data_IF_442138328858
#
_entry.id   IF_442138328858
#
_cell.length_a   1.000
_cell.length_b   1.000
_cell.length_c   1.000
_cell.angle_alpha   90.00
_cell.angle_beta   90.00
_cell.angle_gamma   90.00
#
_symmetry.space_group_name_H-M   'P 1'
#
loop_
_entity.id
_entity.type
_entity.pdbx_description
1 polymer ?
#
# COMPACT_ATOMS: atom_id res chain seq x y z
N UNK A 1 26.31 -24.01 -23.16
CA UNK A 1 26.29 -22.19 -23.21
C UNK A 1 24.60 -22.32 -22.82
N UNK A 2 24.21 -21.61 -21.91
CA UNK A 2 24.37 -20.49 -21.51
C UNK A 2 23.95 -19.31 -22.37
N UNK A 3 23.18 -18.12 -21.98
CA UNK A 3 22.34 -17.72 -20.80
C UNK A 3 21.39 -17.20 -21.46
N UNK A 4 20.24 -16.95 -20.67
CA UNK A 4 19.96 -15.98 -19.20
C UNK A 4 18.60 -16.77 -18.53
N UNK A 5 18.24 -15.84 -17.89
CA UNK A 5 17.00 -15.68 -17.06
C UNK A 5 16.54 -14.43 -16.91
N UNK A 6 15.16 -13.90 -17.26
CA UNK A 6 14.37 -13.07 -16.08
C UNK A 6 13.11 -13.67 -15.82
N UNK A 7 12.85 -13.45 -14.27
CA UNK A 7 11.87 -13.31 -13.94
C UNK A 7 10.27 -12.78 -13.68
N UNK A 8 9.42 -12.61 -14.71
CA UNK A 8 8.32 -11.75 -14.51
C UNK A 8 7.09 -12.15 -13.40
N UNK A 9 7.11 -12.54 -11.99
CA UNK A 9 5.99 -12.54 -11.46
C UNK A 9 5.46 -10.91 -10.64
N UNK A 10 4.68 -10.71 -11.75
CA UNK A 10 3.49 -9.86 -11.78
C UNK A 10 2.16 -10.28 -10.69
N UNK A 11 2.16 -9.35 -9.19
CA UNK A 11 1.15 -9.47 -8.58
C UNK A 11 1.14 -8.16 -8.65
N UNK A 12 -0.02 -7.74 -9.18
CA UNK A 12 -0.69 -6.55 -9.20
C UNK A 12 -2.14 -6.61 -8.44
N UNK A 13 -1.88 -5.73 -7.34
CA UNK A 13 -2.73 -4.83 -6.66
C UNK A 13 -3.44 -4.30 -7.45
N UNK A 14 -4.52 -4.57 -8.50
CA UNK A 14 -5.93 -3.49 -9.04
C UNK A 14 -6.61 -3.28 -8.13
N UNK A 15 -6.64 -1.93 -7.73
CA UNK A 15 -7.97 -1.20 -7.16
C UNK A 15 -8.30 0.08 -7.46
N UNK A 16 -9.90 -0.09 -7.92
CA UNK A 16 -10.63 -0.12 -9.18
C UNK A 16 -11.57 1.42 -7.81
N UNK A 17 -10.92 2.84 -7.22
CA UNK A 17 -11.69 3.52 -6.73
C UNK A 17 -12.82 4.34 -8.04
N UNK A 18 -14.17 4.23 -7.42
CA UNK A 18 -15.03 4.34 -8.01
C UNK A 18 -15.73 5.72 -7.96
N UNK A 19 -15.04 7.29 -7.77
CA UNK A 19 -15.25 8.51 -8.07
C UNK A 19 -15.45 9.15 -8.76
N UNK A 20 -16.47 9.39 -9.43
CA UNK A 20 -17.07 9.97 -10.80
C UNK A 20 -16.30 9.70 -11.72
N UNK A 21 -14.74 8.97 -11.56
CA UNK A 21 -13.87 8.47 -12.99
C UNK A 21 -13.64 7.55 -12.34
N UNK A 22 -13.49 6.11 -13.02
CA UNK A 22 -12.74 4.88 -12.60
C UNK A 22 -11.20 4.97 -12.27
N UNK A 23 -10.72 5.30 -11.37
CA UNK A 23 -9.31 5.18 -11.11
C UNK A 23 -8.51 3.67 -10.98
N UNK A 24 -7.72 3.61 -12.07
CA UNK A 24 -6.50 2.64 -11.88
C UNK A 24 -5.04 3.42 -10.78
N UNK A 25 -5.25 2.61 -9.99
CA UNK A 25 -4.11 2.65 -8.91
C UNK A 25 -3.60 1.25 -9.13
N UNK A 26 -2.61 0.91 -9.25
CA UNK A 26 -1.65 -0.57 -9.26
C UNK A 26 -0.43 0.08 -8.65
N UNK A 27 0.20 -0.97 -7.18
CA UNK A 27 1.19 -1.09 -6.69
C UNK A 27 1.93 -2.89 -7.60
N UNK A 28 2.56 -2.67 -7.51
CA UNK A 28 3.81 -1.85 -6.31
C UNK A 28 5.38 -1.91 -7.27
N UNK A 29 6.06 -1.06 -7.11
CA UNK A 29 7.56 -1.03 -7.68
C UNK A 29 8.28 -0.38 -6.71
N UNK A 30 9.43 -0.89 -6.19
CA UNK A 30 10.26 -0.29 -5.45
C UNK A 30 9.71 1.52 -4.86
N UNK A 31 9.13 0.89 -3.88
CA UNK A 31 8.23 2.18 -3.12
C UNK A 31 7.81 3.65 -3.54
N UNK A 32 7.42 3.23 -4.51
CA UNK A 32 6.81 3.84 -5.54
C UNK A 32 4.95 3.01 -5.18
N UNK A 33 3.96 4.42 -5.84
CA UNK A 33 2.88 4.23 -5.87
C UNK A 33 2.94 4.87 -7.76
N UNK A 34 2.46 3.76 -8.33
CA UNK A 34 1.15 4.63 -9.95
C UNK A 34 0.52 4.65 -9.79
N UNK A 35 -0.29 5.55 -11.01
CA UNK A 35 -1.61 5.75 -10.62
C UNK A 35 -1.95 6.23 -12.43
N UNK A 36 -3.41 6.43 -12.53
CA UNK A 36 -3.83 6.46 -13.74
C UNK A 36 -5.24 7.31 -13.78
N UNK A 37 -5.95 8.35 -14.40
CA UNK A 37 -6.84 8.93 -14.76
C UNK A 37 -7.51 8.49 -16.52
N UNK A 38 -9.35 7.83 -16.68
CA UNK A 38 -9.60 7.75 -18.01
C UNK A 38 -8.39 6.78 -18.50
N UNK A 39 -9.34 5.80 -19.15
CA UNK A 39 -8.90 4.33 -19.74
C UNK A 39 -8.82 4.20 -21.36
N UNK A 40 -8.10 5.13 -21.74
CA UNK A 40 -7.70 4.43 -23.34
C UNK A 40 -6.54 3.84 -23.80
N UNK A 41 -5.40 4.13 -22.64
CA UNK A 41 -4.15 3.67 -23.94
C UNK A 41 -3.17 3.02 -22.57
N UNK A 42 -2.44 2.21 -22.24
CA UNK A 42 -2.03 1.62 -21.07
C UNK A 42 -0.16 2.56 -20.94
N UNK A 43 -0.79 3.84 -20.29
CA UNK A 43 0.66 4.49 -19.57
C UNK A 43 0.14 5.17 -18.28
N UNK A 44 1.10 5.34 -17.38
CA UNK A 44 0.88 5.85 -15.90
C UNK A 44 1.34 7.40 -16.27
N UNK A 45 0.16 8.28 -15.64
CA UNK A 45 -0.09 9.78 -15.80
C UNK A 45 0.59 9.81 -14.53
N UNK A 46 1.47 9.60 -13.30
CA UNK A 46 2.42 10.01 -12.47
C UNK A 46 2.34 9.00 -11.37
N UNK A 47 3.43 9.11 -10.09
CA UNK A 47 3.69 8.66 -9.37
C UNK A 47 3.94 9.40 -7.94
N UNK A 48 3.58 8.58 -6.72
CA UNK A 48 4.42 9.02 -5.48
C UNK A 48 5.08 8.02 -4.80
N UNK A 49 6.26 8.72 -4.20
CA UNK A 49 6.79 7.89 -3.57
C UNK A 49 6.20 8.32 -2.04
N UNK A 50 6.64 6.74 -1.77
CA UNK A 50 5.78 6.31 -0.09
C UNK A 50 7.10 6.18 1.13
N UNK A 51 8.60 5.88 0.63
CA UNK A 51 9.60 5.02 1.03
C UNK A 51 9.43 4.02 2.18
N UNK A 52 7.65 3.37 1.64
CA UNK A 52 8.00 2.04 2.29
C UNK A 52 7.24 0.91 0.69
N UNK A 53 7.36 -0.67 1.33
CA UNK A 53 6.93 -0.99 0.15
C UNK A 53 5.49 -1.43 0.81
N UNK A 54 4.47 -0.24 0.32
CA UNK A 54 2.98 -0.49 0.20
C UNK A 54 2.25 -1.90 -0.72
N UNK A 55 1.51 -2.44 0.11
CA UNK A 55 0.62 -3.76 -0.73
C UNK A 55 -0.51 -3.79 -0.97
N UNK A 56 -1.90 -4.09 -0.59
CA UNK A 56 -2.80 -3.36 -1.13
C UNK A 56 -3.65 -1.98 -0.92
N UNK A 57 -4.28 -1.42 -1.52
CA UNK A 57 -4.70 -0.53 -1.43
C UNK A 57 -6.58 -0.26 -1.46
N UNK A 58 -6.67 1.00 -0.36
CA UNK A 58 -8.35 1.08 -0.02
C UNK A 58 -8.30 2.76 -0.33
N UNK A 59 -9.53 2.78 -0.98
CA UNK A 59 -9.73 4.27 -0.78
C UNK A 59 -11.33 4.41 -0.60
N UNK A 60 -11.18 5.32 0.39
CA UNK A 60 -12.20 5.87 1.05
C UNK A 60 -13.23 6.95 0.79
N UNK A 61 -14.58 6.08 0.20
CA UNK A 61 -15.46 6.50 -0.74
C UNK A 61 -15.94 7.84 -0.75
N UNK A 62 -15.60 8.49 0.40
CA UNK A 62 -16.31 10.09 0.99
C UNK A 62 -15.07 10.86 0.22
N UNK A 63 -13.27 10.71 0.57
CA UNK A 63 -12.96 11.74 0.60
C UNK A 63 -11.94 11.51 -0.76
N UNK A 64 -11.59 10.33 -1.13
CA UNK A 64 -10.84 9.83 -2.37
C UNK A 64 -9.55 9.45 -2.02
N UNK A 65 -8.86 10.03 -0.57
CA UNK A 65 -8.19 9.66 0.34
C UNK A 65 -7.63 7.47 0.38
N UNK A 66 -6.09 7.41 -0.16
CA UNK A 66 -5.89 6.35 -0.23
C UNK A 66 -5.42 5.93 1.20
N UNK A 67 -5.56 4.64 1.61
CA UNK A 67 -4.77 4.28 2.67
C UNK A 67 -4.34 2.55 2.13
N UNK A 68 -3.57 2.41 2.60
CA UNK A 68 -2.66 1.02 2.32
C UNK A 68 -2.04 0.34 3.47
N UNK A 69 -1.76 -0.63 3.67
CA UNK A 69 -1.09 -1.64 4.60
C UNK A 69 0.41 -1.67 4.16
N UNK A 70 1.50 -1.33 4.54
CA UNK A 70 2.97 -1.23 4.07
C UNK A 70 3.98 -2.02 4.36
N UNK A 71 4.94 -2.10 4.30
CA UNK A 71 6.05 -3.27 4.29
C UNK A 71 7.26 -2.21 4.99
N UNK A 72 7.60 -1.49 6.03
CA UNK A 72 8.91 -0.62 6.48
C UNK A 72 10.47 -1.47 5.99
N UNK A 73 10.39 -2.43 5.95
CA UNK A 73 11.45 -3.19 5.14
C UNK A 73 11.27 -4.97 5.05
N UNK A 74 10.72 -5.14 3.85
CA UNK A 74 10.18 -5.98 2.70
C UNK A 74 11.18 -6.97 2.70
N UNK A 75 12.75 -7.23 2.83
CA UNK A 75 13.71 -7.71 3.54
C UNK A 75 13.13 -8.77 4.63
N UNK A 76 13.10 -8.18 5.57
CA UNK A 76 12.62 -8.69 6.80
C UNK A 76 11.45 -9.82 6.66
N UNK A 77 10.35 -9.85 5.76
CA UNK A 77 9.50 -10.24 5.21
C UNK A 77 9.35 -11.79 4.59
N UNK A 78 10.80 -11.28 3.66
CA UNK A 78 11.18 -12.66 3.30
C UNK A 78 12.51 -13.36 3.72
N UNK A 79 12.84 -12.77 4.69
CA UNK A 79 13.91 -13.19 5.02
C UNK A 79 13.28 -14.23 6.62
N UNK A 80 12.19 -13.49 6.92
CA UNK A 80 11.75 -13.81 8.58
C UNK A 80 12.33 -14.64 9.57
N UNK A 81 12.95 -13.77 10.45
CA UNK A 81 13.82 -14.00 11.92
C UNK A 81 12.70 -13.72 12.75
N UNK A 82 11.81 -14.78 13.79
CA UNK A 82 10.82 -13.98 14.78
C UNK A 82 11.33 -13.60 15.81
N UNK A 83 13.20 -13.66 15.77
CA UNK A 83 13.98 -12.73 16.87
C UNK A 83 13.73 -11.11 16.27
N UNK A 84 14.10 -10.94 14.99
CA UNK A 84 13.63 -9.77 14.45
C UNK A 84 12.45 -9.46 13.13
N UNK A 85 11.35 -9.59 13.79
CA UNK A 85 10.12 -9.72 13.24
C UNK A 85 9.67 -8.63 11.51
N UNK A 86 9.26 -8.49 10.79
CA UNK A 86 8.67 -8.00 9.77
C UNK A 86 7.74 -6.87 10.46
N UNK A 87 8.00 -5.31 10.41
CA UNK A 87 7.49 -4.65 10.80
C UNK A 87 6.19 -4.37 10.30
N UNK A 88 4.97 -3.33 10.49
CA UNK A 88 3.91 -2.79 10.08
C UNK A 88 4.06 -1.55 9.82
N UNK A 89 3.16 -0.90 8.78
CA UNK A 89 2.98 0.07 8.86
C UNK A 89 1.42 0.36 7.96
N UNK A 90 0.96 1.51 8.24
CA UNK A 90 -0.04 2.00 7.63
C UNK A 90 0.29 3.62 6.83
N UNK A 91 -0.06 3.91 5.94
CA UNK A 91 -0.03 5.23 4.90
C UNK A 91 -1.21 5.50 4.36
N UNK A 92 -1.31 6.90 4.64
CA UNK A 92 -2.07 7.22 3.80
C UNK A 92 -1.55 8.11 2.74
N UNK A 93 -2.73 8.37 1.94
CA UNK A 93 -2.65 9.57 0.41
C UNK A 93 -3.49 10.24 0.73
N UNK A 94 -3.08 11.47 0.88
CA UNK A 94 -4.79 12.87 0.54
C UNK A 94 -4.31 13.29 -0.95
N UNK A 95 -4.86 13.82 -1.28
CA UNK A 95 -4.93 14.52 -2.49
C UNK A 95 -4.20 14.35 -3.95
N UNK A 96 -4.24 12.75 -4.21
CA UNK A 96 -3.33 12.36 -4.89
C UNK A 96 -3.42 13.21 -6.23
N UNK A 97 -4.30 13.77 -6.77
CA UNK A 97 -4.35 14.49 -8.28
C UNK A 97 -3.95 15.65 -7.94
N UNK A 98 -2.89 16.45 -6.43
CA UNK A 98 -2.61 17.40 -6.68
C UNK A 98 -1.28 17.32 -6.92
N UNK A 99 -0.41 18.71 -7.05
CA UNK A 99 1.56 18.68 -7.42
C UNK A 99 2.09 17.90 -6.17
N UNK A 100 1.32 18.20 -4.79
CA UNK A 100 1.79 17.78 -3.45
C UNK A 100 0.90 16.86 -3.15
N UNK A 101 1.02 15.76 -3.13
CA UNK A 101 0.00 14.38 -2.35
C UNK A 101 0.58 14.56 -0.99
N UNK A 102 -0.22 14.66 0.42
CA UNK A 102 -0.07 14.86 1.42
C UNK A 102 0.09 12.76 1.65
N UNK A 103 1.48 12.24 1.98
CA UNK A 103 1.44 11.08 2.90
C UNK A 103 2.01 11.07 4.25
N UNK A 104 0.88 10.10 4.95
CA UNK A 104 1.43 10.31 6.31
C UNK A 104 0.94 8.78 6.55
N UNK A 105 1.93 8.58 8.24
CA UNK A 105 1.87 7.76 8.76
C UNK A 105 0.52 7.76 9.86
N UNK A 106 -0.20 6.53 9.53
CA UNK A 106 -1.07 6.55 10.67
C UNK A 106 -1.22 5.66 11.44
N UNK A 107 0.17 4.40 11.29
CA UNK A 107 0.31 3.46 12.17
C UNK A 107 1.44 2.88 11.83
N UNK A 108 2.41 2.93 12.86
CA UNK A 108 3.58 1.86 12.62
C UNK A 108 4.15 1.01 13.82
N UNK A 109 4.40 -0.12 13.17
CA UNK A 109 4.91 -1.07 14.66
C UNK A 109 6.14 -2.11 14.45
N UNK A 110 7.05 -2.41 15.15
CA UNK A 110 8.42 -3.21 14.86
C UNK A 110 8.14 -4.38 14.42
N UNK A 111 6.85 -5.11 14.70
CA UNK A 111 6.11 -6.61 14.34
C UNK A 111 6.15 -7.15 15.53
N UNK A 112 6.04 -6.19 16.79
CA UNK A 112 5.51 -6.87 17.93
C UNK A 112 4.10 -6.93 18.35
N UNK A 113 3.25 -6.12 17.78
CA UNK A 113 2.07 -5.69 17.93
C UNK A 113 1.26 -6.16 16.77
N UNK A 114 1.60 -6.04 15.61
CA UNK A 114 1.08 -6.48 14.60
C UNK A 114 2.59 -6.47 13.21
N UNK A 115 2.56 -7.63 12.26
CA UNK A 115 3.46 -7.86 11.14
C UNK A 115 2.93 -8.37 9.86
N UNK A 116 3.87 -7.61 9.34
CA UNK A 116 3.79 -7.33 7.61
C UNK A 116 2.13 -7.07 7.26
N UNK A 117 1.46 -5.69 7.68
CA UNK A 117 0.42 -5.28 7.49
C UNK A 117 0.33 -5.12 5.78
N UNK A 118 -0.52 -5.76 5.22
CA UNK A 118 -1.00 -5.47 3.50
C UNK A 118 -2.27 -4.66 3.80
N UNK A 119 -3.38 -4.39 4.50
CA UNK A 119 -4.44 -3.79 4.01
C UNK A 119 -4.76 -3.01 5.05
N UNK A 120 -5.47 -1.55 4.61
CA UNK A 120 -5.39 -0.77 6.00
C UNK A 120 -7.28 -0.06 5.86
N UNK A 121 -8.52 -0.28 6.17
CA UNK A 121 -9.22 -0.08 5.96
C UNK A 121 -10.01 1.08 6.72
N UNK A 122 -10.37 2.38 6.70
CA UNK A 122 -10.93 3.27 7.92
C UNK A 122 -12.38 3.15 8.35
N UNK A 123 -13.19 3.13 9.02
CA UNK A 123 -14.68 3.36 9.02
C UNK A 123 -15.39 3.79 10.21
N UNK A 124 -15.77 4.94 10.38
CA UNK A 124 -16.24 5.91 11.48
C UNK A 124 -15.69 6.05 12.59
N UNK A 125 -14.17 6.89 12.63
CA UNK A 125 -13.01 6.99 13.22
C UNK A 125 -12.83 5.89 13.85
N UNK A 126 -12.86 4.70 13.38
CA UNK A 126 -11.98 3.09 13.53
C UNK A 126 -11.08 3.13 12.45
N UNK A 127 -10.37 2.07 12.23
CA UNK A 127 -8.98 1.46 11.33
C UNK A 127 -8.64 -0.07 11.90
N UNK A 128 -9.30 -0.67 10.46
CA UNK A 128 -9.07 -1.81 10.60
C UNK A 128 -7.98 -2.37 9.53
N UNK A 129 -6.89 -3.16 10.43
CA UNK A 129 -5.60 -3.38 9.33
C UNK A 129 -5.51 -4.74 9.20
N UNK A 130 -5.19 -5.34 8.25
CA UNK A 130 -5.09 -6.80 7.90
C UNK A 130 -3.34 -6.65 7.64
N UNK A 131 -2.90 -8.39 7.83
CA UNK A 131 -1.91 -8.64 7.54
C UNK A 131 -1.42 -10.06 6.69
N UNK A 132 -0.12 -9.68 5.96
CA UNK A 132 -0.27 -11.19 4.85
C UNK A 132 -0.62 -12.89 5.36
N UNK A 133 -0.09 -12.52 7.04
CA UNK A 133 0.17 -14.11 7.27
C UNK A 133 0.06 -13.89 9.49
N UNK A 134 -0.34 -12.89 9.47
CA UNK A 134 -0.21 -13.12 11.33
C UNK A 134 -1.94 -12.67 11.53
N UNK A 135 -2.57 -11.41 11.91
CA UNK A 135 -3.60 -11.37 12.82
C UNK A 135 -4.05 -9.94 12.00
N UNK A 136 -5.09 -9.80 12.57
CA UNK A 136 -5.83 -8.37 12.60
C UNK A 136 -5.66 -7.20 13.63
N UNK A 137 -5.36 -5.88 13.32
CA UNK A 137 -5.84 -5.07 14.42
C UNK A 137 -7.10 -3.91 14.04
N UNK A 138 -7.37 -3.62 15.28
CA UNK A 138 -8.81 -2.47 15.26
C UNK A 138 -8.29 -1.52 16.15
N UNK A 139 -8.40 0.08 15.49
CA UNK A 139 -7.58 0.86 16.56
C UNK A 139 -8.46 2.21 16.72
N UNK A 140 -8.72 2.88 17.49
CA UNK A 140 -9.38 4.09 17.32
C UNK A 140 -8.66 4.93 16.06
N UNK A 141 -9.37 5.64 15.34
CA UNK A 141 -8.68 6.69 14.92
C UNK A 141 -9.00 8.19 15.39
N UNK A 142 -7.68 8.89 15.70
CA UNK A 142 -7.77 9.93 16.72
C UNK A 142 -7.54 11.04 15.64
#
# INVERSE_FOLDING_TARGET
>A
MLFSSSQETYQSSLVAGCTQKCHQVAGIVYSNIKYRFDIPEFNWDSSVDVGSSCDNIEVDQKTGDLWMGCHPNLMKMVTYDPKDPPGSEVLKIKNIHSENPVVSLEYGDDGKVLMVSTVATPYKGKLLIGSVFHKALYCDLK
#
